data_IF_460601915168
#
_entry.id   IF_460601915168
#
_cell.length_a   1.000
_cell.length_b   1.000
_cell.length_c   1.000
_cell.angle_alpha   90.00
_cell.angle_beta   90.00
_cell.angle_gamma   90.00
#
_symmetry.space_group_name_H-M   'P 1'
#
loop_
_entity.id
_entity.type
_entity.pdbx_description
1 polymer ?
#
# COMPACT_ATOMS: atom_id res chain seq x y z
N UNK A 1 -32.58 -61.85 -54.23
CA UNK A 1 -33.07 -60.80 -53.88
C UNK A 1 -32.54 -59.83 -52.61
N UNK A 2 -31.08 -59.14 -53.00
CA UNK A 2 -30.90 -58.33 -51.50
C UNK A 2 -31.20 -57.09 -51.51
N UNK A 3 -31.74 -57.19 -50.65
CA UNK A 3 -32.66 -55.47 -49.97
C UNK A 3 -31.55 -54.94 -49.22
N UNK A 4 -30.84 -53.54 -50.11
CA UNK A 4 -29.89 -52.76 -49.97
C UNK A 4 -30.43 -52.11 -48.52
N UNK A 5 -29.57 -52.10 -47.59
CA UNK A 5 -29.62 -50.91 -46.21
C UNK A 5 -28.85 -49.90 -46.75
N UNK A 6 -29.98 -48.95 -46.43
CA UNK A 6 -29.94 -47.16 -46.60
C UNK A 6 -29.24 -46.88 -44.90
N UNK A 7 -28.13 -46.59 -45.00
CA UNK A 7 -26.98 -45.99 -44.46
C UNK A 7 -27.58 -44.49 -44.49
N UNK A 8 -28.19 -43.77 -43.90
CA UNK A 8 -28.39 -42.53 -43.79
C UNK A 8 -27.59 -41.68 -42.69
N UNK A 9 -27.24 -40.83 -43.67
CA UNK A 9 -25.63 -40.23 -42.95
C UNK A 9 -26.13 -39.54 -41.62
N UNK A 10 -25.11 -39.40 -40.40
CA UNK A 10 -25.55 -39.30 -39.06
C UNK A 10 -25.44 -37.38 -39.47
N UNK A 11 -25.88 -36.66 -38.51
CA UNK A 11 -26.16 -35.14 -39.14
C UNK A 11 -24.59 -34.60 -38.21
N UNK A 12 -23.95 -33.52 -38.66
CA UNK A 12 -23.01 -32.94 -38.17
C UNK A 12 -22.72 -33.12 -36.67
N UNK A 13 -22.34 -33.08 -35.69
CA UNK A 13 -22.05 -32.65 -34.62
C UNK A 13 -21.59 -31.54 -34.14
N UNK A 14 -22.29 -30.30 -33.97
CA UNK A 14 -21.81 -28.83 -33.60
C UNK A 14 -21.06 -28.80 -32.68
N UNK A 15 -19.92 -28.66 -33.28
CA UNK A 15 -18.71 -28.41 -32.31
C UNK A 15 -18.89 -27.14 -31.12
N UNK A 16 -18.69 -27.30 -29.99
CA UNK A 16 -18.97 -26.64 -28.72
C UNK A 16 -18.29 -25.71 -28.56
N UNK A 17 -16.67 -25.75 -29.09
CA UNK A 17 -15.56 -25.17 -29.03
C UNK A 17 -15.25 -23.63 -29.03
N UNK A 18 -16.18 -22.88 -30.31
CA UNK A 18 -16.11 -21.59 -30.19
C UNK A 18 -16.91 -20.71 -29.19
N UNK A 19 -17.79 -21.66 -28.86
CA UNK A 19 -18.77 -21.09 -27.54
C UNK A 19 -18.04 -21.08 -25.97
N UNK A 20 -17.35 -22.08 -25.72
CA UNK A 20 -16.14 -22.15 -24.47
C UNK A 20 -15.15 -21.11 -24.85
N UNK A 21 -14.33 -20.67 -25.72
CA UNK A 21 -13.45 -19.90 -26.35
C UNK A 21 -14.19 -18.37 -26.45
N UNK A 22 -15.61 -18.06 -26.42
CA UNK A 22 -15.64 -16.35 -26.09
C UNK A 22 -16.56 -16.67 -24.57
N UNK A 23 -16.10 -17.52 -24.18
CA UNK A 23 -16.94 -17.46 -22.34
C UNK A 23 -15.30 -16.76 -21.68
N UNK A 24 -14.60 -18.06 -22.33
CA UNK A 24 -12.97 -17.46 -21.92
C UNK A 24 -12.56 -15.86 -21.67
N UNK A 25 -13.08 -15.54 -23.36
CA UNK A 25 -12.67 -14.24 -23.65
C UNK A 25 -13.68 -13.34 -23.08
N UNK A 26 -14.75 -13.19 -22.49
CA UNK A 26 -15.53 -12.80 -21.65
C UNK A 26 -15.55 -12.90 -20.59
N UNK A 27 -14.65 -13.79 -19.81
CA UNK A 27 -14.17 -13.59 -18.15
C UNK A 27 -12.90 -13.68 -18.41
N UNK A 28 -12.09 -13.23 -19.40
CA UNK A 28 -10.57 -12.19 -19.47
C UNK A 28 -11.04 -10.87 -19.11
N UNK A 29 -12.07 -10.24 -19.26
CA UNK A 29 -12.60 -9.23 -19.07
C UNK A 29 -12.56 -8.56 -17.73
N UNK A 30 -12.86 -9.49 -16.74
CA UNK A 30 -12.84 -9.45 -15.61
C UNK A 30 -11.69 -9.94 -14.92
N UNK A 31 -10.90 -10.92 -15.10
CA UNK A 31 -10.40 -11.78 -14.59
C UNK A 31 -9.05 -12.26 -15.74
N UNK A 32 -7.97 -11.07 -15.82
CA UNK A 32 -7.03 -11.14 -16.66
C UNK A 32 -6.30 -12.11 -16.93
N UNK A 33 -5.94 -12.94 -15.89
CA UNK A 33 -5.56 -14.07 -16.18
C UNK A 33 -5.79 -15.41 -17.07
N UNK A 34 -7.26 -14.91 -17.58
CA UNK A 34 -7.86 -15.73 -18.23
C UNK A 34 -6.98 -15.45 -19.94
N UNK A 35 -6.96 -14.60 -20.21
CA UNK A 35 -6.58 -14.13 -21.65
C UNK A 35 -5.79 -14.56 -22.44
N UNK A 36 -4.48 -15.43 -21.91
CA UNK A 36 -3.74 -16.47 -22.55
C UNK A 36 -4.65 -17.85 -22.75
N UNK A 37 -5.18 -18.12 -22.25
CA UNK A 37 -6.17 -19.70 -22.64
C UNK A 37 -7.39 -19.21 -23.25
N UNK A 38 -7.86 -18.14 -23.13
CA UNK A 38 -9.08 -17.37 -23.81
C UNK A 38 -8.60 -17.24 -25.60
N UNK A 39 -6.90 -16.23 -25.62
CA UNK A 39 -6.47 -16.83 -27.42
C UNK A 39 -6.31 -18.26 -27.87
N UNK A 40 -5.51 -18.88 -26.41
CA UNK A 40 -5.25 -20.41 -27.55
C UNK A 40 -6.70 -21.31 -27.91
N UNK A 41 -7.78 -20.95 -27.13
CA UNK A 41 -8.57 -21.27 -27.39
C UNK A 41 -9.62 -20.69 -28.49
N UNK A 42 -9.44 -19.49 -28.30
CA UNK A 42 -9.74 -19.24 -29.67
C UNK A 42 -9.00 -19.52 -31.03
N UNK A 43 -7.76 -19.44 -31.40
CA UNK A 43 -6.88 -20.25 -32.27
C UNK A 43 -7.05 -21.49 -32.36
N UNK A 44 -7.25 -22.30 -31.45
CA UNK A 44 -7.75 -23.84 -32.16
C UNK A 44 -9.10 -24.05 -32.52
N UNK A 45 -10.51 -23.00 -31.42
CA UNK A 45 -11.18 -23.05 -32.57
C UNK A 45 -11.39 -22.62 -34.53
N UNK A 46 -10.55 -21.42 -34.75
CA UNK A 46 -9.77 -21.26 -36.03
C UNK A 46 -9.67 -22.12 -36.91
N UNK A 47 -8.49 -22.97 -36.17
CA UNK A 47 -8.18 -23.94 -37.23
C UNK A 47 -8.88 -25.32 -37.07
N UNK A 48 -9.49 -25.49 -35.79
CA UNK A 48 -10.99 -26.28 -36.42
C UNK A 48 -12.25 -26.11 -37.32
N UNK A 49 -12.36 -24.37 -37.56
CA UNK A 49 -13.43 -24.17 -38.00
C UNK A 49 -13.75 -24.29 -39.71
N UNK A 50 -12.32 -24.81 -39.93
CA UNK A 50 -12.81 -25.47 -41.51
C UNK A 50 -13.10 -24.12 -42.72
N UNK A 51 -14.25 -24.59 -43.03
CA UNK A 51 -14.51 -23.59 -44.76
C UNK A 51 -14.65 -22.56 -44.54
N UNK A 52 -14.89 -21.53 -45.19
CA UNK A 52 -15.70 -20.12 -45.50
C UNK A 52 -16.99 -20.11 -45.20
N UNK A 53 -18.16 -19.63 -44.20
CA UNK A 53 -19.30 -19.84 -44.15
C UNK A 53 -19.85 -21.12 -43.25
N UNK A 54 -18.97 -22.03 -41.95
CA UNK A 54 -19.08 -22.62 -41.47
C UNK A 54 -19.72 -22.38 -39.99
N UNK A 55 -20.85 -22.47 -39.47
CA UNK A 55 -21.53 -22.55 -38.24
C UNK A 55 -20.69 -22.17 -36.63
N UNK A 56 -19.66 -21.41 -36.50
CA UNK A 56 -18.86 -21.19 -35.44
C UNK A 56 -17.60 -20.43 -35.24
N UNK A 57 -17.30 -19.87 -36.99
CA UNK A 57 -16.43 -19.30 -37.61
C UNK A 57 -16.20 -17.70 -36.83
N UNK A 58 -17.58 -16.91 -37.04
CA UNK A 58 -17.73 -15.81 -36.27
C UNK A 58 -17.90 -15.78 -34.95
N UNK A 59 -17.89 -16.58 -34.18
CA UNK A 59 -18.00 -17.22 -32.45
C UNK A 59 -16.61 -17.37 -32.78
N UNK A 60 -15.48 -17.53 -32.86
CA UNK A 60 -14.55 -17.87 -32.77
C UNK A 60 -13.36 -16.55 -33.06
N UNK A 61 -13.80 -15.79 -34.29
CA UNK A 61 -13.02 -14.86 -34.61
C UNK A 61 -13.72 -13.45 -33.67
N UNK A 62 -14.66 -13.26 -33.18
CA UNK A 62 -15.14 -12.67 -31.98
C UNK A 62 -14.34 -13.24 -30.73
N UNK A 63 -14.34 -13.97 -30.15
CA UNK A 63 -13.81 -14.43 -29.36
C UNK A 63 -12.25 -13.91 -29.04
N UNK A 64 -11.60 -14.37 -30.48
CA UNK A 64 -9.98 -13.88 -30.54
C UNK A 64 -9.89 -12.25 -30.62
N UNK A 65 -11.11 -11.48 -30.78
CA UNK A 65 -10.89 -9.57 -30.97
C UNK A 65 -11.12 -9.63 -29.59
N UNK A 66 -12.03 -10.07 -28.62
CA UNK A 66 -12.12 -9.48 -27.35
C UNK A 66 -10.73 -10.52 -26.20
N UNK A 67 -10.77 -11.46 -26.82
CA UNK A 67 -9.61 -11.84 -25.85
C UNK A 67 -7.73 -10.78 -25.89
N UNK A 68 -7.89 -10.39 -27.68
CA UNK A 68 -7.01 -9.65 -27.72
C UNK A 68 -7.12 -8.43 -26.94
N UNK A 69 -8.60 -7.43 -27.06
CA UNK A 69 -8.48 -6.42 -26.29
C UNK A 69 -9.01 -6.45 -24.97
N UNK A 70 -8.98 -7.45 -24.53
CA UNK A 70 -8.67 -7.56 -22.72
C UNK A 70 -7.44 -7.36 -21.84
N UNK A 71 -6.34 -8.12 -22.93
CA UNK A 71 -5.06 -7.80 -22.74
C UNK A 71 -4.51 -6.18 -22.66
N UNK A 72 -5.05 -5.65 -23.24
CA UNK A 72 -4.95 -4.21 -23.36
C UNK A 72 -5.59 -3.55 -22.18
N UNK A 73 -6.97 -3.42 -22.11
CA UNK A 73 -7.48 -3.17 -20.46
C UNK A 73 -6.43 -3.32 -19.56
N UNK A 74 -5.88 -4.49 -19.46
CA UNK A 74 -5.44 -4.97 -17.78
C UNK A 74 -4.23 -3.64 -17.89
N UNK A 75 -3.36 -3.33 -18.72
CA UNK A 75 -2.59 -2.13 -18.81
C UNK A 75 -2.78 -0.93 -18.24
N UNK A 76 -3.98 -0.39 -18.85
CA UNK A 76 -4.89 0.91 -18.50
C UNK A 76 -5.14 0.84 -16.92
N UNK A 77 -5.96 -0.46 -16.28
CA UNK A 77 -6.22 -0.69 -15.28
C UNK A 77 -4.79 -0.66 -14.21
N UNK A 78 -3.54 -0.87 -14.77
CA UNK A 78 -2.24 -1.69 -13.80
C UNK A 78 -2.00 -0.18 -13.70
N UNK A 79 -2.26 0.73 -14.82
CA UNK A 79 -1.22 1.78 -14.85
C UNK A 79 -2.01 3.09 -13.78
N UNK A 80 -3.28 2.76 -13.97
CA UNK A 80 -4.02 3.65 -12.48
C UNK A 80 -4.17 2.89 -11.16
N UNK A 81 -3.92 1.64 -10.58
CA UNK A 81 -4.14 0.87 -9.96
C UNK A 81 -2.87 0.91 -9.16
N UNK A 82 -1.82 0.37 -9.73
CA UNK A 82 -0.39 0.93 -9.05
C UNK A 82 0.20 1.61 -8.14
N UNK A 83 0.08 2.86 -8.48
CA UNK A 83 0.46 4.15 -8.27
C UNK A 83 -0.45 4.34 -6.76
N UNK A 84 -1.86 4.48 -7.11
CA UNK A 84 -3.12 4.46 -6.04
C UNK A 84 -2.19 3.33 -5.39
N UNK A 85 -2.25 2.00 -5.08
CA UNK A 85 -1.64 1.04 -4.12
C UNK A 85 -0.19 1.05 -3.60
N UNK A 86 0.60 1.78 -4.29
CA UNK A 86 1.90 2.42 -3.50
C UNK A 86 1.42 3.63 -2.40
N UNK A 87 0.52 4.55 -2.97
CA UNK A 87 0.07 5.67 -1.95
C UNK A 87 -0.38 5.16 -0.98
N UNK A 88 -1.39 4.55 -0.69
CA UNK A 88 -2.04 3.56 0.26
C UNK A 88 -1.35 2.79 1.13
N UNK A 89 -0.64 2.11 0.91
CA UNK A 89 0.87 1.45 1.56
C UNK A 89 1.59 2.24 2.42
N UNK A 90 1.70 3.41 1.77
CA UNK A 90 3.06 4.64 2.48
C UNK A 90 1.76 5.40 3.62
N UNK A 91 0.79 5.46 2.86
CA UNK A 91 -0.26 6.06 4.27
C UNK A 91 -0.58 5.59 5.07
N UNK A 92 -1.19 4.00 4.87
CA UNK A 92 -1.33 3.19 6.31
C UNK A 92 0.35 2.66 6.91
N UNK A 93 1.30 2.85 6.51
CA UNK A 93 2.94 2.55 7.44
C UNK A 93 2.87 4.34 7.88
N UNK A 94 2.32 5.38 7.60
CA UNK A 94 2.82 6.70 8.47
C UNK A 94 1.50 6.73 9.30
N UNK A 95 0.77 6.07 9.03
CA UNK A 95 -0.35 6.36 10.22
C UNK A 95 -0.21 5.48 11.29
N UNK A 96 0.75 4.25 11.24
CA UNK A 96 1.52 4.04 12.95
C UNK A 96 1.93 4.93 13.45
N UNK A 97 2.69 5.90 12.85
CA UNK A 97 3.27 6.99 13.75
C UNK A 97 2.82 7.91 14.39
N UNK A 98 1.85 8.25 13.56
CA UNK A 98 1.12 9.70 13.57
C UNK A 98 0.01 8.78 14.83
N UNK A 99 -0.60 7.63 14.54
CA UNK A 99 -1.27 7.72 16.00
C UNK A 99 -0.45 6.97 17.05
N UNK A 100 0.74 6.79 17.51
CA UNK A 100 1.37 6.51 18.65
C UNK A 100 1.18 7.38 19.14
N UNK A 101 2.00 8.89 18.12
CA UNK A 101 2.38 10.16 18.24
C UNK A 101 1.33 10.97 19.11
N UNK A 102 0.10 10.69 18.78
CA UNK A 102 -1.05 11.23 19.49
C UNK A 102 -0.99 10.79 20.48
N UNK A 103 -0.88 9.03 20.91
CA UNK A 103 -1.33 8.73 22.18
C UNK A 103 -0.17 8.89 22.85
N UNK A 104 0.69 9.32 22.43
CA UNK A 104 2.26 10.09 23.81
C UNK A 104 1.39 11.23 23.91
N UNK A 105 0.65 12.28 22.92
CA UNK A 105 0.73 13.80 23.29
C UNK A 105 -0.54 13.11 24.65
N UNK A 106 -1.57 12.24 24.31
CA UNK A 106 -3.10 12.37 25.35
C UNK A 106 -2.48 12.05 26.73
N UNK A 107 -1.28 11.50 26.94
CA UNK A 107 -0.73 10.66 27.75
C UNK A 107 0.12 11.74 28.53
N UNK A 108 0.62 12.54 28.08
CA UNK A 108 1.06 13.83 28.18
C UNK A 108 0.75 15.09 28.93
N UNK A 109 -0.93 15.29 28.33
CA UNK A 109 -1.65 16.25 28.54
C UNK A 109 -2.06 15.55 30.07
N UNK A 110 -2.82 14.12 30.07
CA UNK A 110 -3.18 13.46 30.91
C UNK A 110 -2.45 13.88 32.69
N UNK A 111 -0.95 13.79 32.50
CA UNK A 111 0.42 14.07 33.26
C UNK A 111 0.25 15.35 33.94
N UNK A 112 0.47 16.44 32.92
CA UNK A 112 0.29 17.80 32.79
C UNK A 112 -0.75 17.83 33.83
N UNK A 113 -2.02 17.70 33.56
CA UNK A 113 -3.46 17.41 34.40
C UNK A 113 -3.04 17.50 36.17
N UNK A 114 -2.64 16.08 35.73
CA UNK A 114 -2.11 15.87 37.50
C UNK A 114 -0.79 16.61 38.46
N UNK A 115 -0.10 17.45 37.39
CA UNK A 115 1.05 17.82 37.68
C UNK A 115 1.74 17.00 37.66
N UNK A 116 2.23 16.48 37.27
CA UNK A 116 2.68 14.90 37.02
C UNK A 116 4.48 15.00 36.30
N UNK A 117 5.53 15.01 36.63
CA UNK A 117 7.02 15.20 35.30
C UNK A 117 6.15 14.43 34.73
N UNK A 118 7.43 14.89 33.09
CA UNK A 118 7.24 14.24 31.95
C UNK A 118 8.69 13.94 31.64
N UNK A 119 8.82 12.29 32.56
CA UNK A 119 10.22 12.17 32.64
C UNK A 119 10.82 11.23 31.15
N UNK A 120 10.05 10.16 31.01
CA UNK A 120 10.00 8.98 29.83
C UNK A 120 9.06 8.46 29.55
N UNK A 121 9.32 8.29 27.87
CA UNK A 121 8.29 7.37 26.99
C UNK A 121 7.56 6.05 28.22
N UNK A 122 8.68 5.31 29.33
CA UNK A 122 7.44 4.48 30.19
C UNK A 122 6.54 5.06 31.05
N UNK A 123 6.86 6.17 31.55
CA UNK A 123 6.78 7.07 32.31
C UNK A 123 4.87 7.86 32.07
N UNK A 124 5.20 8.06 30.62
CA UNK A 124 3.96 8.41 29.78
C UNK A 124 3.09 6.98 29.77
N UNK A 125 3.24 5.69 29.64
CA UNK A 125 3.09 4.53 29.55
C UNK A 125 3.10 4.11 28.47
N UNK A 126 3.85 4.63 27.73
CA UNK A 126 3.52 4.33 25.99
C UNK A 126 4.67 2.88 25.27
N UNK A 127 3.98 2.12 25.38
CA UNK A 127 4.83 0.92 24.54
C UNK A 127 4.19 1.05 22.90
N UNK A 128 5.05 0.75 21.57
CA UNK A 128 4.96 0.29 20.54
C UNK A 128 3.76 -1.31 20.53
N UNK A 129 3.57 -1.23 19.81
CA UNK A 129 3.28 -2.98 19.33
C UNK A 129 4.01 -3.67 18.78
N UNK A 130 4.17 -4.96 19.00
CA UNK A 130 5.37 -5.74 18.71
C UNK A 130 5.17 -5.84 17.25
N UNK A 131 6.91 -5.07 16.62
CA UNK A 131 7.08 -5.26 15.52
C UNK A 131 7.22 -3.81 14.93
N UNK A 132 7.39 -2.58 16.10
CA UNK A 132 7.05 -0.88 15.50
C UNK A 132 8.17 -0.87 14.55
N UNK A 133 7.82 -0.17 13.45
CA UNK A 133 8.72 0.32 11.89
C UNK A 133 9.31 1.74 12.46
N UNK A 134 8.77 2.26 13.75
CA UNK A 134 8.98 3.45 14.04
C UNK A 134 10.10 3.43 15.23
N UNK A 135 11.51 4.29 15.53
CA UNK A 135 11.70 4.71 16.27
C UNK A 135 11.39 5.55 17.12
N UNK A 136 10.67 5.70 18.56
CA UNK A 136 10.11 6.69 18.94
C UNK A 136 10.56 7.56 20.12
N UNK A 137 11.35 8.92 19.75
CA UNK A 137 12.54 9.85 20.38
C UNK A 137 11.71 11.08 21.33
N UNK A 138 12.26 10.78 22.71
CA UNK A 138 11.64 11.56 23.79
C UNK A 138 13.53 12.60 24.26
N UNK A 139 13.48 11.76 24.53
CA UNK A 139 15.24 12.29 24.53
C UNK A 139 16.36 11.29 24.34
N UNK A 140 17.92 12.05 23.36
CA UNK A 140 18.54 11.22 23.16
C UNK A 140 19.83 11.51 23.99
N UNK A 141 20.87 10.67 24.51
CA UNK A 141 20.47 8.61 24.27
C UNK A 141 19.69 8.01 25.30
N UNK A 142 18.89 8.50 26.13
CA UNK A 142 18.83 8.10 27.55
C UNK A 142 16.89 8.11 27.37
N UNK A 143 16.65 8.32 26.26
CA UNK A 143 14.75 7.54 26.56
C UNK A 143 14.48 8.04 25.12
N UNK A 144 14.56 6.57 24.39
CA UNK A 144 14.11 6.54 22.62
C UNK A 144 13.62 4.87 23.29
N UNK A 145 12.49 4.50 22.20
CA UNK A 145 12.83 3.03 21.74
C UNK A 145 12.75 3.03 20.29
N UNK A 146 13.44 1.76 20.40
CA UNK A 146 14.31 1.65 18.93
C UNK A 146 13.21 0.71 17.56
N UNK A 147 13.39 1.24 16.53
CA UNK A 147 12.55 0.26 15.90
C UNK A 147 13.14 -1.12 16.12
N UNK A 148 11.91 -2.13 15.41
CA UNK A 148 11.76 -3.86 16.18
C UNK A 148 12.93 -4.04 15.38
N UNK A 149 12.98 -5.62 15.61
CA UNK A 149 14.09 -6.64 14.99
C UNK A 149 13.43 -6.63 13.75
N UNK A 150 11.98 -6.63 13.39
CA UNK A 150 11.47 -7.38 11.52
C UNK A 150 11.86 -6.45 11.06
N UNK A 151 12.46 -4.97 11.45
CA UNK A 151 12.92 -3.93 10.17
C UNK A 151 14.11 -3.46 10.30
N UNK A 152 15.25 -2.78 9.67
CA UNK A 152 16.55 -2.22 9.46
C UNK A 152 16.43 -1.97 10.76
N UNK A 153 17.33 -2.19 11.46
CA UNK A 153 17.88 -0.80 12.33
C UNK A 153 18.25 0.45 12.09
N UNK A 154 17.60 1.36 12.81
CA UNK A 154 17.76 2.56 12.47
C UNK A 154 19.52 2.78 13.79
N UNK A 155 20.66 3.15 13.38
CA UNK A 155 21.39 3.87 13.98
C UNK A 155 21.38 4.89 15.46
N UNK A 156 21.64 4.83 16.24
CA UNK A 156 21.34 6.43 16.83
C UNK A 156 21.93 7.65 16.60
N UNK A 157 22.88 7.50 16.06
CA UNK A 157 23.42 8.31 15.18
C UNK A 157 22.94 9.16 14.07
N UNK A 158 22.46 8.03 13.12
CA UNK A 158 21.47 8.35 12.03
C UNK A 158 19.81 8.60 12.54
N UNK A 159 19.56 8.40 13.43
CA UNK A 159 18.18 9.08 14.38
C UNK A 159 18.75 10.32 14.77
N UNK A 160 19.98 10.92 15.30
CA UNK A 160 20.42 12.65 15.58
C UNK A 160 20.26 13.10 14.29
N UNK A 161 21.21 12.13 12.98
CA UNK A 161 21.29 13.16 12.07
C UNK A 161 19.76 13.45 11.57
N UNK A 162 18.92 12.90 11.23
CA UNK A 162 17.43 12.76 10.75
C UNK A 162 17.08 14.06 11.66
N UNK A 163 17.10 14.05 13.00
CA UNK A 163 16.44 15.29 13.63
C UNK A 163 16.99 16.30 13.51
N UNK A 164 17.99 16.93 13.45
CA UNK A 164 18.68 17.32 12.56
C UNK A 164 18.67 18.18 11.40
N UNK A 165 18.50 17.46 10.47
CA UNK A 165 17.67 17.84 8.85
C UNK A 165 16.44 17.97 9.07
N UNK A 166 15.95 17.78 10.28
CA UNK A 166 14.61 17.75 10.30
C UNK A 166 14.07 19.10 10.78
N UNK A 167 15.02 19.96 11.53
CA UNK A 167 15.27 20.72 12.57
C UNK A 167 14.32 20.84 14.06
N UNK A 168 14.46 19.26 13.94
CA UNK A 168 13.67 19.56 15.60
C UNK A 168 14.09 18.85 16.71
N UNK A 169 14.02 19.28 17.64
CA UNK A 169 14.40 18.86 19.32
C UNK A 169 13.39 17.79 19.63
N UNK A 170 13.61 17.10 20.29
CA UNK A 170 12.62 15.89 20.85
C UNK A 170 13.01 16.65 22.20
N UNK A 171 11.95 16.76 23.71
CA UNK A 171 12.65 16.75 24.59
C UNK A 171 11.52 17.19 25.72
N UNK A 172 12.11 17.21 26.73
CA UNK A 172 10.67 18.14 27.86
C UNK A 172 11.54 19.03 28.16
N UNK A 173 11.00 20.29 27.93
CA UNK A 173 11.59 21.58 27.99
C UNK A 173 10.54 22.52 29.18
N UNK A 174 11.55 23.56 29.93
CA UNK A 174 10.78 23.93 31.12
C UNK A 174 10.67 23.08 32.37
N UNK A 175 10.16 24.11 33.38
CA UNK A 175 9.62 23.13 34.52
C UNK A 175 8.31 22.76 34.80
N UNK A 176 7.93 21.12 34.94
CA UNK A 176 6.23 20.91 34.93
C UNK A 176 5.63 21.41 36.23
N UNK A 177 4.30 21.83 36.27
CA UNK A 177 3.36 21.53 35.15
C UNK A 177 3.40 22.05 33.69
N UNK A 178 4.32 23.95 34.14
CA UNK A 178 4.01 24.48 32.63
C UNK A 178 5.23 24.04 31.60
N UNK A 179 6.03 22.50 31.80
CA UNK A 179 6.82 22.07 30.66
C UNK A 179 5.93 22.23 29.63
N UNK A 180 6.87 21.74 28.19
CA UNK A 180 6.63 21.39 26.86
C UNK A 180 7.18 19.88 26.69
N UNK A 181 6.30 18.69 25.83
CA UNK A 181 6.88 17.55 25.42
C UNK A 181 6.99 18.04 24.21
N UNK A 182 8.05 17.59 23.45
CA UNK A 182 8.19 17.28 22.29
C UNK A 182 8.52 16.14 21.78
N UNK A 183 7.63 15.09 21.11
CA UNK A 183 7.97 13.55 20.73
C UNK A 183 7.99 13.39 19.32
N UNK A 184 9.20 12.66 19.06
CA UNK A 184 9.18 12.38 17.89
C UNK A 184 9.30 10.82 17.42
N UNK A 185 8.88 10.38 16.01
CA UNK A 185 9.00 9.09 15.40
C UNK A 185 9.89 9.52 14.58
N UNK A 186 10.99 8.43 14.02
CA UNK A 186 11.79 8.32 12.76
C UNK A 186 11.81 6.92 12.52
N UNK A 187 11.82 6.72 10.87
CA UNK A 187 11.27 5.76 10.47
C UNK A 187 11.59 6.04 8.53
N UNK A 188 11.75 4.52 8.31
CA UNK A 188 11.93 4.04 6.92
C UNK A 188 10.44 4.03 5.91
N UNK A 189 9.99 4.75 5.59
CA UNK A 189 8.81 4.31 5.02
C UNK A 189 8.31 3.21 3.58
N UNK A 190 9.53 3.75 2.57
CA UNK A 190 9.46 3.08 1.65
C UNK A 190 11.04 2.46 1.22
N UNK A 191 12.06 2.40 2.27
CA UNK A 191 13.15 1.68 2.11
C UNK A 191 13.74 2.29 1.64
N UNK A 192 14.27 3.74 1.41
CA UNK A 192 15.50 4.36 0.55
C UNK A 192 16.45 4.80 1.82
N UNK A 193 17.36 5.44 1.13
CA UNK A 193 18.68 5.75 2.37
C UNK A 193 18.37 7.57 3.02
N UNK A 194 16.52 8.00 2.72
CA UNK A 194 16.78 9.15 3.83
C UNK A 194 14.96 8.30 4.82
N UNK A 195 15.42 8.88 5.89
CA UNK A 195 14.31 9.09 6.99
C UNK A 195 13.57 9.99 6.99
N UNK A 196 12.06 9.61 7.50
CA UNK A 196 11.17 10.09 7.87
C UNK A 196 10.66 10.24 9.05
N UNK A 197 10.67 11.74 9.19
CA UNK A 197 10.68 12.09 10.79
C UNK A 197 9.14 13.05 11.13
N UNK A 198 8.57 12.69 11.69
CA UNK A 198 7.48 12.87 12.36
C UNK A 198 7.65 13.67 13.60
N UNK A 199 6.91 14.82 14.37
CA UNK A 199 6.89 15.33 15.63
C UNK A 199 5.20 15.77 15.80
N UNK A 200 5.09 15.99 17.15
CA UNK A 200 3.64 16.08 17.96
C UNK A 200 4.53 17.06 19.11
N UNK A 201 4.01 18.17 19.40
CA UNK A 201 4.05 18.84 21.10
C UNK A 201 2.95 19.21 21.38
N UNK A 202 3.53 19.42 23.04
CA UNK A 202 1.87 20.10 23.46
C UNK A 202 1.90 22.02 23.57
N UNK A 203 3.09 22.29 23.09
CA UNK A 203 3.10 23.80 22.82
C UNK A 203 2.89 23.96 20.79
N UNK A 204 2.87 25.04 21.15
CA UNK A 204 2.94 26.13 19.54
C UNK A 204 4.19 25.59 19.02
N UNK A 205 4.19 25.65 17.53
CA UNK A 205 5.43 24.95 17.06
C UNK A 205 5.64 25.76 15.70
N UNK A 206 6.57 26.09 15.15
CA UNK A 206 6.63 26.24 14.05
C UNK A 206 7.13 25.78 12.45
N UNK A 207 7.10 25.81 11.90
CA UNK A 207 7.66 24.73 10.48
C UNK A 207 9.18 25.42 9.92
N UNK A 208 9.62 24.92 9.35
CA UNK A 208 11.13 25.41 8.91
C UNK A 208 10.76 26.32 7.45
N UNK A 209 9.15 26.61 7.36
CA UNK A 209 8.31 27.61 5.92
C UNK A 209 7.65 29.07 6.74
N UNK A 210 8.07 28.59 8.44
CA UNK A 210 7.14 29.73 9.19
C UNK A 210 5.75 29.53 9.55
N UNK A 211 5.07 27.98 9.17
CA UNK A 211 4.00 28.14 9.30
C UNK A 211 3.78 27.38 10.70
N UNK A 212 3.02 28.49 11.28
CA UNK A 212 2.45 27.79 12.94
C UNK A 212 2.07 26.37 12.89
N UNK A 213 2.28 25.57 14.07
CA UNK A 213 1.68 23.74 13.82
C UNK A 213 1.09 24.23 15.57
N UNK A 214 -0.29 23.78 15.63
CA UNK A 214 -1.16 23.92 16.67
C UNK A 214 -0.28 22.46 17.81
N UNK A 215 -0.77 23.07 19.15
CA UNK A 215 -0.31 21.60 20.02
C UNK A 215 -1.56 20.25 20.01
N UNK A 216 -0.55 19.03 19.81
CA UNK A 216 -1.26 18.06 19.30
C UNK A 216 -1.55 17.81 18.21
N UNK A 217 -0.93 18.48 16.55
CA UNK A 217 -0.72 18.18 15.69
C UNK A 217 0.29 17.81 15.26
N UNK A 218 0.38 16.35 14.83
CA UNK A 218 1.47 16.00 14.07
C UNK A 218 1.76 16.34 12.94
N UNK A 219 2.60 17.09 12.85
CA UNK A 219 3.84 16.92 11.69
C UNK A 219 4.63 16.40 11.10
N UNK A 220 4.83 16.29 9.51
CA UNK A 220 5.68 15.57 8.83
C UNK A 220 6.90 16.35 8.31
N UNK A 221 8.05 16.71 9.49
CA UNK A 221 9.17 17.12 8.61
C UNK A 221 10.07 17.07 7.44
N UNK A 222 9.98 15.67 7.13
CA UNK A 222 10.88 14.85 6.12
C UNK A 222 9.67 13.90 5.09
N UNK A 223 9.26 14.33 4.37
CA UNK A 223 8.25 13.19 3.77
C UNK A 223 9.29 13.15 2.04
N UNK A 224 9.74 11.79 2.35
CA UNK A 224 10.57 11.53 0.90
C UNK A 224 9.84 10.77 -0.08
N UNK A 225 8.62 10.24 0.51
CA UNK A 225 7.83 9.23 -0.48
C UNK A 225 7.66 10.04 -1.68
N UNK A 226 7.70 8.88 -2.37
CA UNK A 226 6.97 9.62 -4.10
C UNK A 226 6.14 9.98 -3.97
N UNK A 227 5.52 10.53 -4.46
CA UNK A 227 4.12 10.95 -4.94
C UNK A 227 3.83 10.30 -6.37
#
# INVERSE_FOLDING_TARGET
>A
MPTMSDDVPAAPKKSVLPGVALGFAIASLCLGCFWPVAVVLSIVALVKAGKPGQSGKGLAIAALIVSVAAFFFIGIQAAIAIPNFIRFQARSKQAECKVNLKSIYLSAQARLAEEQPLGSLTELGFAPEPGNRYAYVLRLPDSFIPVSERFTAIDPTGIQTALENAGVEPGVQGECPECTLTAVCVGNVDNDDTLDVWSISTAERTDAKGKAIAPGEVFNHVNDVQE
#
